data_IF_078564536141
#
_entry.id   IF_078564536141
#
_cell.length_a   1.000
_cell.length_b   1.000
_cell.length_c   1.000
_cell.angle_alpha   90.00
_cell.angle_beta   90.00
_cell.angle_gamma   90.00
#
_symmetry.space_group_name_H-M   'P 1'
#
loop_
_entity.id
_entity.type
_entity.pdbx_description
1 polymer ?
#
# COMPACT_ATOMS: atom_id res chain seq x y z
N UNK A 1 -5.74 -13.99 8.61
CA UNK A 1 -6.06 -13.16 7.47
C UNK A 1 -5.43 -11.76 7.96
N UNK A 2 -5.72 -11.53 9.41
CA UNK A 2 -5.78 -10.13 9.19
C UNK A 2 -3.80 -9.81 9.48
N UNK A 3 -3.23 -10.88 10.22
CA UNK A 3 -1.81 -10.71 9.98
C UNK A 3 -0.95 -10.44 8.30
N UNK A 4 -1.69 -11.58 7.61
CA UNK A 4 -1.33 -12.00 5.92
C UNK A 4 -1.28 -10.66 5.84
N UNK A 5 -2.27 -10.08 6.29
CA UNK A 5 -2.49 -7.96 5.88
C UNK A 5 -1.95 -7.35 5.89
N UNK A 6 -1.39 -7.05 7.02
CA UNK A 6 -1.01 -6.43 8.46
C UNK A 6 0.46 -6.34 7.43
N UNK A 7 1.45 -7.68 7.24
CA UNK A 7 2.65 -7.93 7.01
C UNK A 7 2.88 -7.56 5.53
N UNK A 8 1.91 -7.84 4.39
CA UNK A 8 1.52 -7.01 3.09
C UNK A 8 1.85 -5.72 3.30
N UNK A 9 1.04 -5.04 3.82
CA UNK A 9 1.04 -3.41 3.83
C UNK A 9 2.21 -2.80 4.68
N UNK A 10 2.75 -3.92 5.46
CA UNK A 10 4.24 -3.48 5.99
C UNK A 10 5.56 -3.35 4.66
N UNK A 11 5.60 -4.52 3.83
CA UNK A 11 6.22 -4.54 2.81
C UNK A 11 5.68 -3.84 1.51
N UNK A 12 4.84 -3.55 1.36
CA UNK A 12 4.34 -2.20 0.33
C UNK A 12 5.04 -1.21 0.73
N UNK A 13 4.85 -1.00 1.85
CA UNK A 13 5.60 0.70 2.61
C UNK A 13 6.68 0.50 2.66
N UNK A 14 7.90 -0.44 2.79
CA UNK A 14 9.05 -0.33 2.23
C UNK A 14 9.21 -0.29 0.95
N UNK A 15 8.88 -1.20 0.16
CA UNK A 15 8.77 -1.31 -0.95
C UNK A 15 8.65 0.30 -1.63
N UNK A 16 7.39 0.92 -1.40
CA UNK A 16 7.14 2.17 -1.70
C UNK A 16 8.49 3.26 -1.69
N UNK A 17 8.66 2.64 -0.12
CA UNK A 17 10.26 3.76 -0.41
C UNK A 17 11.14 3.59 -1.08
N UNK A 18 11.72 2.06 -1.74
CA UNK A 18 12.44 1.90 -2.41
C UNK A 18 12.21 2.07 -4.13
N UNK A 19 11.04 2.29 -4.59
CA UNK A 19 10.33 2.52 -5.26
C UNK A 19 10.40 4.21 -5.62
N UNK A 20 10.32 4.77 -4.72
CA UNK A 20 10.66 6.10 -4.94
C UNK A 20 11.78 6.86 -5.30
N UNK A 21 12.68 5.99 -4.33
CA UNK A 21 14.41 6.50 -5.17
C UNK A 21 14.28 5.98 -6.09
N UNK A 22 14.14 4.53 -6.57
CA UNK A 22 14.38 4.01 -7.65
C UNK A 22 13.91 5.11 -9.02
N UNK A 23 12.69 5.32 -8.42
CA UNK A 23 11.91 5.90 -9.64
C UNK A 23 12.63 7.43 -9.90
N UNK A 24 12.92 8.55 -8.62
CA UNK A 24 13.78 9.17 -9.31
C UNK A 24 14.66 9.01 -9.58
N UNK A 25 15.78 8.30 -9.47
CA UNK A 25 17.19 7.90 -10.18
C UNK A 25 17.28 7.47 -11.29
N UNK A 26 15.97 7.00 -11.66
CA UNK A 26 15.60 6.41 -13.18
C UNK A 26 15.31 7.63 -14.54
N UNK A 27 14.93 8.81 -13.78
CA UNK A 27 13.95 9.76 -14.26
C UNK A 27 14.90 11.13 -14.39
N UNK A 28 16.25 11.26 -12.83
CA UNK A 28 16.82 12.38 -12.83
C UNK A 28 18.01 12.41 -14.42
N UNK A 29 18.08 13.90 -14.08
CA UNK A 29 18.94 14.46 -15.29
C UNK A 29 20.07 15.68 -14.82
N UNK A 30 20.56 15.51 -15.75
CA UNK A 30 21.75 17.10 -15.10
C UNK A 30 21.26 18.16 -15.68
N UNK A 31 19.97 18.25 -16.71
CA UNK A 31 19.11 19.50 -16.94
C UNK A 31 18.31 19.56 -15.34
N UNK A 32 18.42 20.74 -14.51
CA UNK A 32 17.83 20.99 -13.58
C UNK A 32 16.24 21.39 -14.10
N UNK A 33 15.38 22.13 -15.30
CA UNK A 33 14.57 21.86 -15.72
C UNK A 33 13.59 20.82 -15.94
N UNK A 34 14.47 19.83 -16.44
CA UNK A 34 13.88 18.66 -16.50
C UNK A 34 13.74 17.81 -15.08
N UNK A 35 14.59 17.96 -14.37
CA UNK A 35 14.72 16.95 -12.97
C UNK A 35 13.54 17.39 -11.92
N UNK A 36 12.93 18.77 -12.03
CA UNK A 36 11.84 18.41 -11.43
C UNK A 36 10.79 17.72 -11.60
N UNK A 37 10.51 16.67 -13.00
CA UNK A 37 9.90 15.93 -13.11
C UNK A 37 10.10 14.54 -12.11
N UNK A 38 11.65 14.06 -12.30
CA UNK A 38 12.21 13.13 -11.41
C UNK A 38 11.69 13.39 -9.82
N UNK A 39 11.68 14.42 -9.26
CA UNK A 39 11.44 14.82 -7.96
C UNK A 39 9.81 14.79 -7.99
N UNK A 40 8.54 15.09 -8.48
CA UNK A 40 7.53 14.90 -8.83
C UNK A 40 7.20 13.75 -8.48
N UNK A 41 7.66 13.07 -9.40
CA UNK A 41 7.27 11.40 -9.32
C UNK A 41 7.81 10.53 -8.45
N UNK A 42 8.99 10.95 -7.81
CA UNK A 42 9.34 10.66 -6.58
C UNK A 42 9.12 10.89 -5.75
N UNK A 43 8.62 12.06 -5.04
CA UNK A 43 7.62 12.52 -4.01
C UNK A 43 6.46 11.91 -3.89
N UNK A 44 5.52 12.05 -5.05
CA UNK A 44 4.62 10.76 -5.31
C UNK A 44 4.18 9.52 -4.86
N UNK A 45 5.56 9.32 -5.28
CA UNK A 45 5.26 7.74 -4.32
C UNK A 45 5.95 7.32 -3.48
N UNK A 46 6.19 8.26 -2.93
CA UNK A 46 7.13 8.68 -1.55
C UNK A 46 6.07 9.43 -0.24
N UNK A 47 4.48 9.07 -1.41
CA UNK A 47 3.55 9.55 -0.18
C UNK A 47 2.62 8.36 0.42
N UNK A 48 3.14 7.54 -0.20
CA UNK A 48 2.26 5.98 0.23
C UNK A 48 2.72 5.28 1.12
N UNK A 49 4.13 4.92 1.53
CA UNK A 49 4.40 4.73 2.73
C UNK A 49 3.62 4.54 4.52
N UNK A 50 3.63 5.85 4.61
CA UNK A 50 2.68 6.36 5.50
C UNK A 50 1.40 5.33 5.60
N UNK A 51 0.57 5.56 4.65
CA UNK A 51 -0.60 4.80 4.42
C UNK A 51 -0.64 3.64 4.80
N UNK A 52 0.20 2.54 4.07
CA UNK A 52 0.75 1.05 3.89
C UNK A 52 1.07 1.18 5.40
N UNK A 53 1.89 1.96 6.06
CA UNK A 53 2.14 1.07 7.70
C UNK A 53 1.05 1.92 8.27
N UNK A 54 -0.17 2.89 8.18
CA UNK A 54 -1.28 3.04 9.24
C UNK A 54 -2.05 2.28 8.67
N UNK A 55 -2.08 1.12 7.52
CA UNK A 55 -3.27 0.23 7.58
C UNK A 55 -2.19 -1.19 8.24
N UNK A 56 -0.86 -1.25 8.13
CA UNK A 56 -0.66 -2.41 8.86
C UNK A 56 -0.30 -2.56 10.18
N UNK A 57 -0.48 -1.66 11.05
CA UNK A 57 -0.97 -1.08 11.99
C UNK A 57 -2.44 -1.42 12.65
N UNK A 58 -3.17 -1.08 11.71
CA UNK A 58 -4.88 -1.02 11.63
C UNK A 58 -5.11 -2.69 11.85
N UNK A 59 -5.01 -3.64 11.05
CA UNK A 59 -4.66 -4.52 10.66
C UNK A 59 -4.51 -5.32 11.80
N UNK A 60 -2.75 -5.32 12.53
CA UNK A 60 -2.34 -6.02 13.63
C UNK A 60 -3.33 -5.45 14.69
N UNK A 61 -3.90 -4.60 14.61
CA UNK A 61 -4.59 -3.85 16.27
C UNK A 61 -6.08 -4.95 15.58
N UNK A 62 -6.70 -4.75 14.81
CA UNK A 62 -7.74 -5.64 14.66
C UNK A 62 -7.72 -7.21 15.41
N UNK A 63 -6.40 -7.68 15.01
CA UNK A 63 -6.62 -8.86 14.81
C UNK A 63 -6.22 -9.12 16.43
N UNK A 64 -5.42 -8.35 17.05
CA UNK A 64 -5.56 -8.18 18.93
C UNK A 64 -6.72 -7.80 19.45
N UNK A 65 -7.62 -7.90 19.09
CA UNK A 65 -9.11 -7.16 19.57
C UNK A 65 -9.81 -8.17 18.88
N UNK A 66 -9.20 -9.28 18.26
CA UNK A 66 -9.99 -10.62 17.98
C UNK A 66 -11.06 -10.29 16.99
N UNK A 67 -11.12 -9.28 16.35
CA UNK A 67 -11.97 -8.80 14.48
C UNK A 67 -11.64 -9.95 13.54
N UNK A 68 -10.97 -11.21 13.90
CA UNK A 68 -10.64 -12.25 12.50
C UNK A 68 -12.10 -12.78 12.27
N UNK A 69 -12.47 -13.06 12.88
CA UNK A 69 -14.15 -13.43 12.22
C UNK A 69 -14.81 -12.46 11.43
N UNK A 70 -14.60 -11.69 11.78
CA UNK A 70 -15.55 -10.06 11.66
C UNK A 70 -15.07 -10.19 9.86
N UNK A 71 -13.96 -9.71 9.95
CA UNK A 71 -12.92 -9.59 9.06
C UNK A 71 -12.98 -10.66 7.30
N UNK A 72 -13.38 -11.89 8.19
CA UNK A 72 -13.61 -13.40 7.22
C UNK A 72 -15.08 -13.12 6.89
N UNK A 73 -16.35 -12.23 7.93
CA UNK A 73 -17.37 -12.61 7.11
C UNK A 73 -17.34 -11.28 5.89
N UNK A 74 -16.94 -10.07 6.30
CA UNK A 74 -16.48 -9.16 5.17
C UNK A 74 -15.70 -9.81 4.27
N UNK A 75 -15.11 -10.52 4.10
CA UNK A 75 -14.47 -10.87 3.03
C UNK A 75 -15.66 -11.96 2.05
N UNK A 76 -16.07 -12.85 2.71
CA UNK A 76 -17.41 -13.21 2.04
C UNK A 76 -18.21 -13.14 1.74
N UNK A 77 -18.36 -11.50 1.94
CA UNK A 77 -20.02 -10.82 1.61
C UNK A 77 -19.08 -9.91 0.40
N UNK A 78 -17.84 -9.70 0.42
CA UNK A 78 -17.55 -8.74 -0.84
C UNK A 78 -17.31 -9.54 -1.92
N UNK A 79 -16.69 -11.37 -1.71
CA UNK A 79 -16.72 -12.27 -2.87
C UNK A 79 -17.92 -12.31 -3.43
N UNK A 80 -18.99 -12.90 -2.45
CA UNK A 80 -20.14 -12.82 -3.09
C UNK A 80 -20.66 -11.90 -3.88
N UNK A 81 -20.79 -10.45 -3.70
CA UNK A 81 -20.93 -9.40 -4.85
C UNK A 81 -20.13 -9.35 -5.90
N UNK A 82 -18.73 -9.31 -5.93
CA UNK A 82 -18.35 -9.61 -6.86
C UNK A 82 -18.65 -10.85 -7.75
N UNK A 83 -18.98 -11.62 -7.22
CA UNK A 83 -19.66 -12.92 -8.40
C UNK A 83 -21.01 -13.07 -9.15
N UNK A 84 -21.57 -11.70 -8.01
CA UNK A 84 -22.99 -11.52 -8.96
C UNK A 84 -22.80 -10.35 -9.39
N UNK A 85 -21.86 -9.42 -9.60
CA UNK A 85 -21.73 -8.61 -10.62
C UNK A 85 -20.65 -9.12 -12.13
N UNK A 86 -19.89 -10.36 -11.80
CA UNK A 86 -19.13 -10.85 -12.58
C UNK A 86 -20.83 -11.80 -13.46
N UNK A 87 -21.34 -12.15 -13.10
CA UNK A 87 -22.82 -12.43 -13.94
C UNK A 87 -23.15 -12.02 -14.70
#
# INVERSE_FOLDING_TARGET
MLDKLGYLATGLGLSSIAASVAAWYKEKTDDEAENAHAERTGIFIGLWPQTFFALAIIFFKLREMGHEKDAERLMKRLEKKINEVKK
#
